data_IF_789735362521
#
_entry.id   IF_789735362521
#
_cell.length_a   1.000
_cell.length_b   1.000
_cell.length_c   1.000
_cell.angle_alpha   90.00
_cell.angle_beta   90.00
_cell.angle_gamma   90.00
#
_symmetry.space_group_name_H-M   'P 1'
#
loop_
_entity.id
_entity.type
_entity.pdbx_description
1 polymer ?
#
# COMPACT_ATOMS: atom_id res chain seq x y z
N UNK A 1 -5.69 -22.52 5.25
CA UNK A 1 -4.49 -22.19 3.87
C UNK A 1 -5.34 -20.69 3.51
N UNK A 2 -4.26 -19.73 3.88
CA UNK A 2 -4.77 -18.52 3.52
C UNK A 2 -5.10 -18.04 1.91
N UNK A 3 -6.46 -17.46 1.57
CA UNK A 3 -6.57 -17.12 -0.09
C UNK A 3 -5.37 -16.57 -0.08
N UNK A 4 -4.93 -16.54 -1.55
CA UNK A 4 -4.42 -15.87 -2.28
C UNK A 4 -4.72 -15.20 -3.08
N UNK A 5 -4.70 -14.00 -3.70
CA UNK A 5 -5.42 -13.41 -5.55
C UNK A 5 -3.97 -12.64 -5.66
N UNK A 6 -4.00 -13.24 -7.01
CA UNK A 6 -3.40 -12.30 -7.68
C UNK A 6 -3.63 -11.59 -9.25
N UNK A 7 -3.90 -10.38 -9.38
CA UNK A 7 -3.97 -9.55 -10.04
C UNK A 7 -2.82 -8.60 -11.01
N UNK A 8 -2.71 -8.43 -12.29
CA UNK A 8 -2.33 -7.76 -13.06
C UNK A 8 -2.03 -6.35 -13.11
N UNK A 9 -1.07 -6.07 -12.94
CA UNK A 9 -0.58 -4.44 -12.38
C UNK A 9 -1.05 -3.61 -13.95
N UNK A 10 -2.06 -2.59 -13.68
CA UNK A 10 -2.95 -1.71 -14.33
C UNK A 10 -3.28 -0.29 -14.32
N UNK A 11 -2.59 0.06 -13.46
CA UNK A 11 -2.38 1.69 -13.06
C UNK A 11 -0.98 1.85 -13.06
N UNK A 12 -1.26 3.45 -13.94
CA UNK A 12 0.14 4.27 -14.00
C UNK A 12 0.57 4.79 -12.29
N UNK A 13 1.29 5.82 -12.90
CA UNK A 13 2.32 6.20 -11.59
C UNK A 13 1.69 7.67 -10.83
N UNK A 14 0.41 8.02 -11.93
CA UNK A 14 0.47 9.17 -11.55
C UNK A 14 -1.40 8.64 -11.14
N UNK A 15 -1.86 7.62 -10.95
CA UNK A 15 -3.56 7.19 -10.69
C UNK A 15 -3.03 7.09 -9.28
N UNK A 16 -2.71 7.35 -8.28
CA UNK A 16 -2.40 7.09 -7.20
C UNK A 16 -3.72 7.10 -6.39
N UNK A 17 -4.52 8.00 -6.89
CA UNK A 17 -6.09 8.24 -5.80
C UNK A 17 -7.20 7.12 -6.59
N UNK A 18 -6.70 6.75 -7.57
CA UNK A 18 -7.50 5.77 -8.16
C UNK A 18 -6.88 4.13 -7.87
N UNK A 19 -5.83 3.82 -7.44
CA UNK A 19 -5.60 2.88 -6.63
C UNK A 19 -5.71 2.66 -5.09
N UNK A 20 -5.83 3.74 -4.64
CA UNK A 20 -6.01 3.61 -3.37
C UNK A 20 -7.84 3.54 -3.04
N UNK A 21 -8.33 3.89 -3.83
CA UNK A 21 -9.75 3.53 -3.80
C UNK A 21 -9.81 2.07 -4.14
N UNK A 22 -9.26 1.71 -4.99
CA UNK A 22 -9.54 -0.03 -5.46
C UNK A 22 -8.94 -0.70 -4.75
N UNK A 23 -8.04 -0.15 -3.26
CA UNK A 23 -7.31 -1.01 -2.33
C UNK A 23 -8.89 -1.12 -1.16
N UNK A 24 -9.33 0.11 -1.44
CA UNK A 24 -10.21 0.39 0.06
C UNK A 24 -11.43 -0.49 -0.76
N UNK A 25 -11.97 -0.61 -1.59
CA UNK A 25 -12.79 -1.54 -2.44
C UNK A 25 -12.71 -3.08 -1.88
N UNK A 26 -11.46 -2.78 -2.15
CA UNK A 26 -10.75 -4.67 -2.02
C UNK A 26 -11.18 -5.44 -0.66
N UNK A 27 -10.53 -4.44 0.43
CA UNK A 27 -10.67 -4.43 1.80
C UNK A 27 -11.74 -4.87 2.23
N UNK A 28 -12.79 -3.89 1.75
CA UNK A 28 -13.89 -4.23 2.01
C UNK A 28 -14.88 -5.29 1.65
N UNK A 29 -13.90 -5.77 0.79
CA UNK A 29 -14.02 -7.19 0.45
C UNK A 29 -13.70 -8.49 1.47
N UNK A 30 -12.39 -8.27 2.35
CA UNK A 30 -11.37 -9.01 3.04
C UNK A 30 -10.23 -9.37 2.05
N UNK A 31 -10.01 -8.65 1.21
CA UNK A 31 -8.81 -8.98 0.28
C UNK A 31 -7.39 -7.75 0.70
N UNK A 32 -6.23 -8.05 1.33
CA UNK A 32 -5.18 -7.30 1.58
C UNK A 32 -3.98 -7.92 0.74
N UNK A 33 -3.31 -6.49 0.55
CA UNK A 33 -2.31 -6.49 -0.09
C UNK A 33 -0.83 -7.14 0.25
N UNK A 34 -0.36 -7.85 -0.03
CA UNK A 34 0.80 -8.69 0.48
C UNK A 34 1.91 -8.02 -0.16
N UNK A 35 2.13 -7.64 -1.49
CA UNK A 35 2.97 -7.44 -2.08
C UNK A 35 2.35 -6.56 -3.43
N UNK A 36 3.23 -5.47 -3.73
CA UNK A 36 3.10 -4.72 -4.99
C UNK A 36 4.53 -4.62 -5.49
N UNK A 37 4.29 -5.06 -6.50
CA UNK A 37 6.18 -5.73 -7.44
C UNK A 37 5.43 -5.90 -8.90
N UNK A 38 6.97 -5.05 -10.03
CA UNK A 38 6.52 -5.61 -11.46
C UNK A 38 5.10 -5.54 -11.62
N UNK A 39 4.70 -6.29 -12.57
CA UNK A 39 3.28 -6.63 -14.10
C UNK A 39 2.78 -6.80 -12.60
N UNK A 40 2.36 -7.80 -10.89
CA UNK A 40 1.80 -8.34 -10.65
C UNK A 40 1.34 -7.69 -9.11
N UNK A 41 0.28 -7.86 -8.67
CA UNK A 41 -0.05 -7.68 -7.22
C UNK A 41 -0.57 -8.77 -6.99
N UNK A 42 0.05 -9.04 -5.57
CA UNK A 42 -0.57 -10.29 -4.66
C UNK A 42 -0.96 -9.86 -3.94
N UNK A 43 -2.47 -10.38 -3.51
CA UNK A 43 -3.41 -10.20 -2.26
C UNK A 43 -3.46 -11.39 -1.07
N UNK A 44 -3.73 -11.03 0.28
CA UNK A 44 -4.21 -12.52 0.78
C UNK A 44 -5.42 -12.10 1.31
N UNK A 45 -6.24 -13.30 1.55
CA UNK A 45 -7.92 -12.94 2.13
C UNK A 45 -7.70 -13.01 3.47
N UNK A 46 -8.29 -12.37 4.50
CA UNK A 46 -8.09 -11.64 6.12
C UNK A 46 -10.49 -11.40 6.09
N UNK A 47 -10.15 -10.99 7.15
CA UNK A 47 -11.61 -10.34 7.94
C UNK A 47 -11.90 -8.82 6.85
N UNK A 48 -12.88 -8.80 6.15
CA UNK A 48 -13.16 -7.75 5.82
C UNK A 48 -13.11 -6.87 6.48
N UNK A 49 -12.33 -5.46 6.35
CA UNK A 49 -12.38 -4.23 7.00
C UNK A 49 -12.65 -2.72 6.34
N UNK A 50 -12.94 -1.96 6.37
CA UNK A 50 -13.05 -0.66 6.19
C UNK A 50 -11.63 0.09 6.59
N UNK A 51 -11.37 0.26 5.72
CA UNK A 51 -9.52 0.52 5.66
C UNK A 51 -9.55 2.16 4.46
N UNK A 52 -8.60 2.76 4.91
CA UNK A 52 -8.20 3.56 4.05
C UNK A 52 -6.92 3.62 3.64
N UNK A 53 -6.56 3.67 2.15
CA UNK A 53 -5.28 3.75 1.80
C UNK A 53 -4.67 4.88 1.42
N UNK A 54 -3.18 4.76 1.85
CA UNK A 54 -1.98 6.07 1.27
C UNK A 54 -1.56 5.45 0.37
N UNK A 55 -1.28 5.86 -0.53
CA UNK A 55 -0.21 5.16 -1.62
C UNK A 55 0.56 5.86 -2.37
N UNK A 56 1.99 6.41 -2.00
CA UNK A 56 2.70 7.05 -1.63
C UNK A 56 4.53 6.73 -2.49
N UNK A 57 4.23 7.77 -3.90
CA UNK A 57 5.60 7.70 -4.82
C UNK A 57 6.91 7.62 -3.66
N UNK A 58 8.06 7.10 -3.83
CA UNK A 58 9.38 7.11 -3.02
C UNK A 58 10.03 7.79 -4.09
N UNK A 59 10.94 8.92 -3.70
CA UNK A 59 11.44 9.96 -4.87
C UNK A 59 13.04 9.07 -4.61
N UNK A 60 13.54 8.62 -6.09
CA UNK A 60 14.74 8.42 -5.42
C UNK A 60 14.74 6.65 -5.85
N UNK A 61 13.76 6.15 -5.32
CA UNK A 61 13.75 4.38 -5.16
C UNK A 61 13.70 3.84 -6.64
N UNK A 62 14.45 2.95 -7.36
CA UNK A 62 14.84 2.31 -8.36
C UNK A 62 14.93 0.80 -7.69
N UNK A 63 14.70 -0.06 -8.85
CA UNK A 63 14.86 -1.33 -8.73
C UNK A 63 16.04 -1.82 -8.07
N UNK A 64 17.19 -0.96 -7.94
CA UNK A 64 18.58 -1.25 -7.43
C UNK A 64 18.78 -0.77 -5.92
N UNK A 65 18.09 0.56 -5.49
CA UNK A 65 18.58 0.87 -4.60
C UNK A 65 17.02 0.79 -3.20
N UNK A 66 15.85 -0.73 -3.53
CA UNK A 66 14.92 -0.76 -2.90
C UNK A 66 14.40 0.26 -1.66
N UNK A 67 13.15 -0.05 -1.25
CA UNK A 67 11.95 0.42 -0.51
C UNK A 67 12.92 0.30 0.73
N UNK A 68 13.85 -0.17 0.93
CA UNK A 68 14.48 -0.27 2.46
C UNK A 68 15.61 0.62 2.81
N UNK A 69 15.79 1.96 2.34
CA UNK A 69 16.71 2.57 2.51
C UNK A 69 16.37 3.08 3.58
N UNK A 70 17.52 3.31 4.94
CA UNK A 70 17.21 4.50 5.95
C UNK A 70 16.48 5.17 6.09
N UNK A 71 16.02 6.16 5.08
CA UNK A 71 14.74 7.28 4.48
C UNK A 71 13.71 6.61 4.81
N UNK A 72 13.60 5.97 3.92
CA UNK A 72 11.98 5.43 3.94
C UNK A 72 11.76 4.90 4.90
N UNK A 73 12.96 3.66 5.81
CA UNK A 73 12.22 3.69 7.42
C UNK A 73 12.18 4.63 8.23
N UNK A 74 12.69 5.60 8.23
CA UNK A 74 12.36 7.09 9.20
C UNK A 74 11.03 7.75 8.52
N UNK A 75 10.86 7.39 7.39
CA UNK A 75 9.97 8.09 6.45
C UNK A 75 8.39 6.86 7.21
N UNK A 76 8.50 5.86 7.25
CA UNK A 76 7.36 4.78 7.67
C UNK A 76 6.88 4.71 9.03
N UNK A 77 8.08 5.06 10.07
CA UNK A 77 8.30 5.89 11.70
C UNK A 77 7.09 7.11 11.70
N UNK A 78 7.37 7.70 10.96
CA UNK A 78 6.63 9.44 10.85
C UNK A 78 5.30 8.97 10.91
N UNK A 79 5.05 7.66 9.84
CA UNK A 79 3.96 7.85 8.93
C UNK A 79 3.17 6.73 9.90
N UNK A 80 3.77 5.91 10.55
CA UNK A 80 3.28 5.12 11.93
C UNK A 80 2.86 6.48 12.83
N UNK A 81 3.51 6.43 13.58
CA UNK A 81 3.05 8.07 14.31
C UNK A 81 1.99 9.05 13.96
N UNK A 82 1.94 8.80 12.69
CA UNK A 82 0.47 10.00 12.18
C UNK A 82 -0.56 8.96 12.16
N UNK A 83 -0.46 7.57 12.72
CA UNK A 83 -1.68 6.85 12.49
C UNK A 83 -1.63 5.95 11.38
N UNK A 84 -0.94 6.10 10.49
CA UNK A 84 -0.58 5.31 9.35
C UNK A 84 -0.21 3.65 9.66
N UNK A 85 -0.61 2.90 9.34
CA UNK A 85 0.15 1.32 9.45
C UNK A 85 0.60 1.14 8.28
N UNK A 86 1.67 0.39 8.13
CA UNK A 86 2.89 -0.10 6.81
C UNK A 86 2.57 -1.32 6.34
N UNK A 87 1.48 -1.52 5.47
CA UNK A 87 0.72 -2.30 4.40
C UNK A 87 1.74 -3.22 3.23
N UNK A 88 2.68 -2.40 2.86
CA UNK A 88 3.76 -3.18 1.50
C UNK A 88 4.31 -2.32 0.95
N UNK A 89 5.74 -2.90 0.43
CA UNK A 89 6.43 -1.44 -0.09
C UNK A 89 6.59 -2.38 -1.76
N UNK A 90 6.45 -1.52 -2.96
CA UNK A 90 7.22 -2.26 -4.20
C UNK A 90 8.37 -1.13 -4.93
N UNK A 91 8.36 -1.33 -5.69
CA UNK A 91 9.77 -0.53 -6.91
C UNK A 91 9.42 0.64 -6.65
N UNK A 92 8.50 1.31 -6.71
CA UNK A 92 7.99 2.70 -6.85
C UNK A 92 7.17 3.69 -5.23
N UNK A 93 6.17 2.72 -4.71
CA UNK A 93 5.29 2.60 -3.88
C UNK A 93 5.55 2.21 -2.43
N UNK A 94 5.13 2.75 -1.74
CA UNK A 94 4.70 2.78 -0.56
C UNK A 94 3.52 2.50 -0.31
N UNK A 95 2.94 1.58 0.52
CA UNK A 95 1.54 1.23 0.68
C UNK A 95 1.24 1.14 2.29
N UNK A 96 0.26 2.09 2.34
CA UNK A 96 -0.12 2.89 4.27
C UNK A 96 -1.13 2.50 3.84
N UNK A 97 -2.27 1.91 5.29
CA UNK A 97 -3.03 1.61 5.80
C UNK A 97 -3.49 2.78 7.16
N UNK A 98 -5.54 2.91 6.94
CA UNK A 98 -5.37 4.14 8.58
C UNK A 98 -6.93 3.02 8.43
N UNK A 99 -7.50 2.69 9.96
CA UNK A 99 -8.56 2.21 10.20
C UNK A 99 -9.20 3.26 10.63
N UNK A 100 -8.71 4.72 11.07
CA UNK A 100 -9.16 5.86 11.79
C UNK A 100 -9.59 6.67 10.82
N UNK A 101 -11.47 6.97 10.76
CA UNK A 101 -11.53 7.72 9.57
C UNK A 101 -11.27 9.38 9.78
N UNK A 102 -10.42 9.25 11.19
CA UNK A 102 -10.29 11.31 11.78
C UNK A 102 -8.98 10.99 11.39
N UNK A 103 -8.21 10.36 10.78
CA UNK A 103 -6.35 10.69 10.19
C UNK A 103 -7.03 11.51 8.77
N UNK A 104 -6.04 12.47 9.01
CA UNK A 104 -6.34 12.95 7.48
C UNK A 104 -5.03 12.38 6.48
N UNK A 105 -5.10 12.72 5.23
CA UNK A 105 -4.02 12.58 4.74
C UNK A 105 -3.43 13.92 4.22
N UNK A 106 -2.15 14.48 4.96
CA UNK A 106 -1.81 16.01 5.17
C UNK A 106 -0.49 15.41 4.08
#
# INVERSE_FOLDING_TARGET
>A
MKQKKRIWWTFNLWEADAFQQYLEEMALQGWFLENVGGSIMKFYRAQPEKRRYAALLVPGSSSLTGADSWKAEQFRKECQEAGWDFQCSGTYWQIFYTTDESVKLT
#
